data_IF_299197195739
#
_entry.id   IF_299197195739
#
_cell.length_a   1.000
_cell.length_b   1.000
_cell.length_c   1.000
_cell.angle_alpha   90.00
_cell.angle_beta   90.00
_cell.angle_gamma   90.00
#
_symmetry.space_group_name_H-M   'P 1'
#
loop_
_entity.id
_entity.type
_entity.pdbx_description
1 polymer ?
#
# COMPACT_ATOMS: atom_id res chain seq x y z
N UNK A 1 -14.88 17.74 -1.38
CA UNK A 1 -13.20 17.33 -1.76
C UNK A 1 -12.70 18.75 -0.89
N UNK A 2 -10.95 18.43 -1.01
CA UNK A 2 -10.09 19.38 -0.85
C UNK A 2 -10.02 20.25 -1.70
N UNK A 3 -10.29 21.61 -1.69
CA UNK A 3 -10.26 23.08 -3.05
C UNK A 3 -8.56 22.57 -3.45
N UNK A 4 -7.70 22.16 -2.70
CA UNK A 4 -6.56 22.58 -3.37
C UNK A 4 -6.50 21.09 -4.02
N UNK A 5 -7.09 20.47 -4.18
CA UNK A 5 -6.50 18.76 -4.96
C UNK A 5 -7.06 18.66 -5.98
N UNK A 6 -6.35 18.38 -7.16
CA UNK A 6 -7.35 17.81 -8.24
C UNK A 6 -8.19 16.75 -8.18
N UNK A 7 -9.81 17.10 -8.01
CA UNK A 7 -10.86 16.17 -8.51
C UNK A 7 -10.39 14.50 -9.15
N UNK A 8 -10.60 13.62 -8.46
CA UNK A 8 -10.98 12.53 -8.88
C UNK A 8 -9.19 12.08 -9.31
N UNK A 9 -8.25 12.19 -8.92
CA UNK A 9 -6.52 11.77 -9.14
C UNK A 9 -6.03 11.30 -8.26
N UNK A 10 -6.81 10.69 -7.05
CA UNK A 10 -6.08 10.40 -6.24
C UNK A 10 -4.75 9.12 -6.28
N UNK A 11 -5.89 8.08 -7.80
CA UNK A 11 -4.82 7.25 -7.84
C UNK A 11 -3.70 7.30 -8.53
N UNK A 12 -3.03 8.65 -9.10
CA UNK A 12 -1.96 9.21 -9.54
C UNK A 12 -1.45 9.92 -8.35
N UNK A 13 -1.79 10.18 -7.84
CA UNK A 13 -1.13 10.97 -6.16
C UNK A 13 -0.46 9.27 -5.66
N UNK A 14 -1.38 8.50 -5.29
CA UNK A 14 -0.63 7.28 -4.65
C UNK A 14 0.53 6.67 -5.73
N UNK A 15 0.20 6.56 -7.02
CA UNK A 15 1.10 6.02 -7.91
C UNK A 15 2.28 7.25 -7.94
N UNK A 16 1.97 8.06 -7.89
CA UNK A 16 3.22 9.66 -7.71
C UNK A 16 4.03 9.44 -6.70
N UNK A 17 3.49 9.07 -5.56
CA UNK A 17 4.38 8.73 -4.07
C UNK A 17 5.32 7.88 -4.05
N UNK A 18 4.61 6.56 -4.69
CA UNK A 18 6.19 5.45 -4.88
C UNK A 18 6.64 5.76 -6.11
N UNK A 19 6.62 6.75 -7.02
CA UNK A 19 7.47 6.92 -8.02
C UNK A 19 8.40 8.19 -7.23
N UNK A 20 8.53 8.81 -6.39
CA UNK A 20 9.07 9.63 -5.83
C UNK A 20 9.70 9.17 -4.47
N UNK A 21 9.09 8.23 -3.93
CA UNK A 21 9.53 7.24 -3.02
C UNK A 21 10.73 6.61 -4.01
N UNK A 22 10.85 5.94 -5.02
CA UNK A 22 11.87 5.25 -5.53
C UNK A 22 12.71 6.04 -6.56
N UNK A 23 12.77 7.33 -6.86
CA UNK A 23 13.72 8.21 -7.37
C UNK A 23 14.74 8.77 -6.25
N UNK A 24 14.29 9.16 -5.19
CA UNK A 24 15.05 9.58 -3.92
C UNK A 24 15.16 8.40 -3.25
N UNK A 25 14.93 7.10 -3.29
CA UNK A 25 16.01 5.87 -2.99
C UNK A 25 15.33 5.73 -1.12
N UNK A 26 13.84 6.67 -1.34
CA UNK A 26 13.62 6.54 0.53
C UNK A 26 13.18 5.17 0.54
N UNK A 27 12.76 4.62 0.05
CA UNK A 27 12.50 3.04 0.28
C UNK A 27 10.90 2.92 1.15
N UNK A 28 10.36 3.81 1.65
CA UNK A 28 9.44 4.00 2.75
C UNK A 28 8.27 3.78 2.26
N UNK A 29 7.76 3.99 0.83
CA UNK A 29 6.03 3.86 0.30
C UNK A 29 6.27 2.19 -0.37
N UNK A 30 5.12 1.36 0.06
CA UNK A 30 5.04 0.01 -0.79
C UNK A 30 4.88 0.00 -2.36
N UNK A 31 5.05 -0.45 -3.12
CA UNK A 31 5.72 0.04 -4.30
C UNK A 31 4.15 0.01 -5.26
N UNK A 32 3.89 0.94 -5.65
CA UNK A 32 2.23 1.68 -5.75
C UNK A 32 2.85 1.79 -7.31
N UNK A 33 1.41 1.62 -8.41
CA UNK A 33 1.44 1.43 -9.74
C UNK A 33 0.01 1.56 -9.87
N UNK A 34 -0.41 2.20 -11.23
CA UNK A 34 -1.76 2.69 -11.66
C UNK A 34 -1.77 1.46 -12.50
N UNK A 35 -2.90 0.43 -12.66
CA UNK A 35 -2.99 -0.44 -12.94
C UNK A 35 -4.48 -0.32 -13.48
N UNK A 36 -5.05 -1.45 -14.79
CA UNK A 36 -6.34 -1.84 -14.47
C UNK A 36 -6.87 -3.40 -14.32
N UNK A 37 -8.05 -3.45 -13.78
CA UNK A 37 -7.92 -4.61 -13.25
C UNK A 37 -9.68 -4.79 -13.21
N UNK A 38 -10.49 -6.34 -13.38
CA UNK A 38 -11.69 -6.35 -13.61
C UNK A 38 -11.96 -7.56 -12.41
N UNK A 39 -13.04 -7.24 -11.48
CA UNK A 39 -13.63 -7.66 -10.62
C UNK A 39 -14.79 -7.94 -10.99
N UNK A 40 -15.67 -9.22 -10.23
CA UNK A 40 -17.24 -8.72 -10.15
C UNK A 40 -17.33 -8.40 -8.87
N UNK A 41 -16.50 -8.14 -7.53
CA UNK A 41 -16.97 -7.49 -6.33
C UNK A 41 -16.67 -6.10 -6.20
N UNK A 42 -16.08 -5.35 -7.49
CA UNK A 42 -15.97 -3.90 -7.59
C UNK A 42 -17.58 -3.56 -7.79
N UNK A 43 -17.50 -2.19 -7.87
CA UNK A 43 -18.68 -1.57 -8.22
C UNK A 43 -18.81 -1.07 -9.60
N UNK A 44 -19.41 -1.67 -9.97
CA UNK A 44 -20.37 -1.25 -11.16
C UNK A 44 -21.58 -1.04 -11.19
N UNK A 45 -21.62 0.21 -12.62
CA UNK A 45 -23.37 0.63 -12.84
C UNK A 45 -23.92 -0.82 -13.60
N UNK A 46 -25.04 -0.73 -12.92
CA UNK A 46 -26.34 -2.02 -13.24
C UNK A 46 -26.31 -2.05 -14.75
N UNK A 47 -25.86 -0.93 -15.51
CA UNK A 47 -26.07 -1.37 -16.65
C UNK A 47 -24.83 -2.03 -17.63
N UNK A 48 -23.92 -1.91 -16.81
CA UNK A 48 -22.49 -2.55 -17.27
C UNK A 48 -22.62 -4.07 -16.70
N UNK A 49 -22.86 -4.24 -15.85
CA UNK A 49 -23.30 -5.78 -15.23
C UNK A 49 -24.25 -6.24 -16.34
N UNK A 50 -25.46 -5.82 -16.54
CA UNK A 50 -26.49 -6.08 -17.84
C UNK A 50 -25.87 -6.59 -18.67
N UNK A 51 -24.91 -5.22 -19.43
CA UNK A 51 -24.39 -5.72 -20.78
C UNK A 51 -23.24 -6.80 -21.20
N UNK A 52 -22.78 -6.95 -19.36
CA UNK A 52 -21.41 -8.28 -19.50
C UNK A 52 -22.43 -9.48 -19.73
N UNK A 53 -23.91 -9.80 -18.61
CA UNK A 53 -24.40 -10.52 -18.44
C UNK A 53 -25.28 -11.17 -19.92
N UNK A 54 -25.36 -10.02 -20.66
CA UNK A 54 -26.09 -10.10 -21.95
C UNK A 54 -25.30 -10.74 -23.16
N UNK A 55 -23.92 -10.09 -23.08
CA UNK A 55 -22.96 -10.77 -24.02
C UNK A 55 -22.39 -11.92 -23.74
N UNK A 56 -22.17 -12.28 -22.52
CA UNK A 56 -22.05 -13.50 -22.26
C UNK A 56 -22.83 -15.01 -22.60
N UNK A 57 -24.67 -14.38 -22.57
CA UNK A 57 -25.86 -14.85 -22.89
C UNK A 57 -25.18 -15.46 -24.20
N UNK A 58 -24.83 -14.25 -25.00
CA UNK A 58 -25.22 -14.23 -26.36
C UNK A 58 -23.91 -15.02 -26.96
N UNK A 59 -22.76 -14.95 -26.53
CA UNK A 59 -21.65 -15.67 -26.76
C UNK A 59 -22.31 -17.62 -26.33
N UNK A 60 -22.83 -17.88 -25.20
CA UNK A 60 -22.84 -19.10 -24.89
C UNK A 60 -23.80 -19.43 -25.93
N UNK A 61 -25.04 -19.07 -26.43
CA UNK A 61 -25.96 -19.95 -27.10
C UNK A 61 -25.94 -19.28 -28.64
N UNK A 62 -24.64 -18.20 -28.69
CA UNK A 62 -24.49 -18.10 -30.52
C UNK A 62 -22.61 -18.15 -30.41
N UNK A 63 -22.04 -19.09 -30.62
CA UNK A 63 -20.70 -18.90 -30.47
C UNK A 63 -20.38 -17.83 -31.55
N UNK A 64 -20.72 -17.98 -33.00
CA UNK A 64 -20.33 -17.39 -34.15
C UNK A 64 -20.97 -15.89 -34.17
N UNK A 65 -21.97 -15.73 -33.60
CA UNK A 65 -22.12 -14.32 -33.07
C UNK A 65 -21.28 -13.69 -31.93
N UNK A 66 -20.68 -14.68 -31.01
CA UNK A 66 -19.70 -13.96 -29.89
C UNK A 66 -18.74 -13.54 -29.99
N UNK A 67 -17.90 -14.20 -31.13
CA UNK A 67 -16.32 -14.19 -31.75
C UNK A 67 -16.38 -12.55 -32.02
N UNK A 68 -17.59 -12.07 -32.35
CA UNK A 68 -17.56 -10.58 -32.81
C UNK A 68 -17.50 -9.71 -31.70
N UNK A 69 -17.29 -10.08 -30.26
CA UNK A 69 -17.51 -9.21 -28.91
C UNK A 69 -15.83 -9.19 -28.93
N UNK A 70 -15.51 -8.03 -29.12
CA UNK A 70 -14.14 -7.49 -28.23
C UNK A 70 -13.47 -8.09 -27.14
N UNK A 71 -15.02 -7.78 -26.45
CA UNK A 71 -14.71 -8.15 -24.87
C UNK A 71 -15.83 -8.60 -24.28
N UNK A 72 -16.17 -9.61 -23.89
CA UNK A 72 -16.79 -10.42 -22.71
C UNK A 72 -16.72 -10.25 -21.24
N UNK A 73 -17.74 -9.53 -20.45
CA UNK A 73 -17.23 -9.46 -19.73
C UNK A 73 -17.01 -7.93 -18.61
N UNK A 74 -17.08 -7.68 -17.67
CA UNK A 74 -17.13 -6.29 -17.24
C UNK A 74 -15.85 -5.13 -17.32
N UNK A 75 -15.96 -4.12 -17.92
CA UNK A 75 -15.16 -3.46 -18.12
C UNK A 75 -13.61 -3.19 -17.17
N UNK A 76 -12.36 -2.91 -17.59
CA UNK A 76 -11.24 -2.56 -16.38
C UNK A 76 -11.63 -1.42 -15.80
N UNK A 77 -11.34 -1.31 -14.64
CA UNK A 77 -11.40 -0.07 -13.84
C UNK A 77 -9.76 0.35 -13.72
N UNK A 78 -9.47 1.53 -13.79
CA UNK A 78 -7.93 2.02 -13.77
C UNK A 78 -8.18 2.72 -12.04
N UNK A 79 -6.89 2.25 -11.26
CA UNK A 79 -6.86 3.01 -10.12
C UNK A 79 -5.35 2.13 -9.58
N UNK A 80 -5.08 2.61 -8.98
CA UNK A 80 -3.68 2.44 -7.53
C UNK A 80 -3.45 0.87 -7.32
N UNK A 81 -2.33 0.38 -7.32
CA UNK A 81 -2.43 -0.66 -6.61
C UNK A 81 -1.17 -1.07 -6.30
N UNK A 82 -0.99 -0.74 -4.70
CA UNK A 82 0.00 -0.81 -3.58
C UNK A 82 0.11 -2.64 -3.43
N UNK A 83 1.74 -3.04 -2.94
CA UNK A 83 1.66 -3.74 -2.81
C UNK A 83 1.93 -3.82 -1.13
N UNK A 84 0.67 -4.88 -0.77
CA UNK A 84 0.33 -4.95 0.90
C UNK A 84 1.94 -5.26 1.40
N UNK A 85 1.66 -4.88 2.57
CA UNK A 85 3.44 -5.12 3.66
C UNK A 85 2.65 -5.84 4.94
N UNK A 86 3.49 -6.97 5.40
CA UNK A 86 2.77 -7.92 6.68
C UNK A 86 3.75 -7.53 7.52
N UNK A 87 3.05 -7.68 8.65
CA UNK A 87 3.69 -7.74 9.80
C UNK A 87 3.95 -5.85 10.20
N UNK A 88 3.48 -5.12 9.91
CA UNK A 88 3.18 -3.56 10.09
C UNK A 88 2.00 -3.33 11.03
N UNK A 89 1.96 -2.30 11.98
CA UNK A 89 0.73 -1.71 11.98
C UNK A 89 0.95 -0.13 12.28
N UNK A 90 -0.39 0.82 12.58
CA UNK A 90 -0.30 1.95 12.89
C UNK A 90 0.54 2.43 13.37
N UNK A 91 1.14 3.18 12.88
CA UNK A 91 2.41 4.28 13.63
C UNK A 91 2.06 4.87 15.25
N UNK A 92 0.85 5.23 15.21
CA UNK A 92 0.33 5.60 16.86
C UNK A 92 0.40 4.20 17.46
N UNK A 93 0.02 3.14 17.60
CA UNK A 93 -0.02 1.92 18.36
C UNK A 93 1.72 2.07 18.61
N UNK A 94 2.17 1.70 17.64
CA UNK A 94 4.18 1.68 18.03
C UNK A 94 4.56 2.80 18.89
N UNK A 95 4.46 3.85 18.83
CA UNK A 95 4.73 5.17 19.42
C UNK A 95 4.01 5.78 20.72
N UNK A 96 3.00 4.79 21.06
CA UNK A 96 2.95 4.78 22.34
C UNK A 96 2.93 3.88 22.94
N UNK A 97 3.68 3.08 22.38
CA UNK A 97 4.47 1.85 23.01
C UNK A 97 5.44 2.10 23.62
N UNK A 98 6.19 3.04 22.57
CA UNK A 98 7.61 3.48 22.87
C UNK A 98 7.70 4.41 24.21
N UNK A 99 6.60 5.26 24.13
CA UNK A 99 6.47 6.24 25.69
C UNK A 99 6.78 5.48 26.67
N UNK A 100 5.95 4.41 26.99
CA UNK A 100 5.86 3.24 27.68
C UNK A 100 7.26 2.52 28.21
N UNK A 101 7.83 2.31 27.27
CA UNK A 101 8.71 0.95 26.93
C UNK A 101 9.69 2.06 25.99
N UNK A 102 10.60 2.55 25.94
CA UNK A 102 11.58 3.41 25.69
C UNK A 102 12.62 1.79 24.73
N UNK A 103 12.48 2.91 23.56
CA UNK A 103 13.68 1.74 22.44
C UNK A 103 15.32 1.57 22.24
N UNK A 104 15.52 0.89 22.68
CA UNK A 104 17.21 0.81 22.70
C UNK A 104 17.98 2.11 21.62
N UNK A 105 18.86 2.41 22.03
CA UNK A 105 19.50 3.78 21.46
C UNK A 105 20.39 3.80 20.09
N UNK A 106 20.08 2.14 19.75
CA UNK A 106 20.59 1.73 18.39
C UNK A 106 19.26 1.78 17.45
N UNK A 107 18.04 1.18 17.74
CA UNK A 107 16.67 0.86 17.22
C UNK A 107 16.13 2.16 17.30
N UNK A 108 16.31 3.06 18.09
CA UNK A 108 15.92 4.28 17.93
C UNK A 108 16.24 5.60 17.08
N UNK A 109 17.99 5.56 16.61
CA UNK A 109 18.68 5.56 15.50
C UNK A 109 18.18 5.60 14.78
N UNK A 110 17.93 4.21 14.48
CA UNK A 110 17.73 3.60 13.26
C UNK A 110 16.09 4.16 12.35
N UNK A 111 15.14 4.20 13.60
CA UNK A 111 13.84 4.65 13.58
C UNK A 111 13.63 6.32 12.69
N UNK A 112 14.63 6.59 13.95
CA UNK A 112 14.81 8.56 13.14
C UNK A 112 15.17 8.76 11.82
N UNK A 113 16.44 7.37 11.36
CA UNK A 113 16.20 7.93 9.86
C UNK A 113 15.08 6.89 9.09
N UNK A 114 14.61 6.05 9.45
CA UNK A 114 13.20 5.77 8.66
C UNK A 114 11.94 6.57 9.14
N UNK A 115 11.88 7.61 9.99
CA UNK A 115 11.06 8.58 10.23
C UNK A 115 11.29 10.11 8.93
N UNK A 116 12.72 10.53 9.08
CA UNK A 116 13.30 11.60 8.61
C UNK A 116 13.00 11.28 6.99
N UNK A 117 13.13 9.78 6.22
CA UNK A 117 12.34 9.70 5.03
C UNK A 117 11.38 9.89 4.87
N UNK A 118 10.33 9.42 5.46
CA UNK A 118 8.69 9.92 5.57
C UNK A 118 8.76 11.15 5.51
N UNK A 119 9.30 11.87 6.50
CA UNK A 119 9.41 13.90 6.31
C UNK A 119 9.71 14.02 5.22
N UNK A 120 10.74 13.94 4.85
CA UNK A 120 11.39 13.75 3.63
C UNK A 120 10.49 13.69 1.97
N UNK A 121 9.60 12.73 1.79
CA UNK A 121 8.63 12.10 1.00
C UNK A 121 7.51 13.21 1.07
N UNK A 122 6.56 13.18 2.72
CA UNK A 122 5.46 14.00 2.66
C UNK A 122 5.94 15.81 2.19
N UNK A 123 6.82 15.62 3.01
CA UNK A 123 7.22 17.22 2.23
C UNK A 123 7.50 17.26 0.97
N UNK A 124 7.90 16.70 0.24
CA UNK A 124 7.91 17.34 -1.29
C UNK A 124 7.26 17.01 -1.81
N UNK A 125 6.16 15.97 -1.60
CA UNK A 125 4.69 15.55 -2.65
C UNK A 125 3.59 16.71 -2.01
N UNK A 126 3.75 17.22 -0.66
CA UNK A 126 3.20 18.26 0.12
C UNK A 126 1.76 17.42 0.57
N UNK A 127 1.74 16.22 1.06
CA UNK A 127 0.83 15.39 1.47
C UNK A 127 -0.05 16.30 2.75
N UNK A 128 -1.49 15.91 2.01
CA UNK A 128 -2.30 17.17 2.90
C UNK A 128 -3.27 16.21 3.94
N UNK A 129 -2.85 14.74 3.89
CA UNK A 129 -3.15 13.64 5.04
C UNK A 129 -2.74 12.60 5.58
N UNK A 130 -1.45 13.05 6.39
CA UNK A 130 -0.56 12.36 6.81
C UNK A 130 -1.04 12.42 8.43
N UNK A 131 -1.91 11.54 9.11
CA UNK A 131 -2.14 10.91 10.48
C UNK A 131 -1.48 10.07 11.06
N UNK A 132 -1.11 9.72 12.04
CA UNK A 132 -0.23 8.76 13.09
C UNK A 132 -1.05 7.73 12.48
N UNK A 133 -2.21 7.60 11.89
CA UNK A 133 -2.92 6.10 11.74
C UNK A 133 -2.82 6.12 9.88
N UNK A 134 -2.06 6.89 9.29
CA UNK A 134 -1.87 6.38 7.53
C UNK A 134 -0.10 6.00 7.76
N UNK A 135 0.05 5.91 8.34
CA UNK A 135 1.68 5.11 8.11
C UNK A 135 1.93 4.45 8.93
N UNK A 136 2.75 2.99 8.59
CA UNK A 136 2.46 2.17 9.62
C UNK A 136 4.08 1.96 10.25
N UNK A 137 4.72 1.01 11.09
CA UNK A 137 5.68 0.66 12.05
C UNK A 137 5.56 -0.99 11.66
N UNK A 138 6.69 -1.68 11.44
CA UNK A 138 7.13 -3.15 11.51
C UNK A 138 8.24 -2.58 12.96
N UNK A 139 8.17 -3.52 13.83
CA UNK A 139 8.78 -3.79 15.50
C UNK A 139 8.94 -5.22 15.34
N UNK A 140 10.50 -5.88 15.19
CA UNK A 140 10.79 -7.15 15.58
C UNK A 140 11.60 -7.18 17.24
N UNK A 141 11.31 -7.74 18.18
CA UNK A 141 11.69 -7.61 19.35
C UNK A 141 13.33 -8.71 19.54
N UNK A 142 14.11 -8.35 19.48
CA UNK A 142 15.43 -9.49 19.34
C UNK A 142 14.66 -10.96 19.90
N UNK A 143 14.64 -11.83 19.37
CA UNK A 143 14.19 -13.23 19.86
C UNK A 143 15.44 -14.22 20.37
N UNK A 144 15.69 -14.44 21.31
CA UNK A 144 16.43 -15.58 21.53
C UNK A 144 15.62 -16.74 21.45
N UNK A 145 16.27 -17.33 20.29
CA UNK A 145 15.71 -19.22 20.36
C UNK A 145 16.53 -19.49 21.15
N UNK A 146 16.33 -20.50 22.22
CA UNK A 146 17.26 -21.04 22.72
C UNK A 146 17.32 -22.85 21.90
N UNK A 147 18.15 -23.05 21.61
CA UNK A 147 18.36 -23.89 20.16
C UNK A 147 19.29 -25.24 21.55
N UNK A 148 18.35 -26.37 22.27
CA UNK A 148 18.47 -27.14 23.40
C UNK A 148 19.85 -27.92 22.27
N UNK A 149 20.36 -27.51 21.28
CA UNK A 149 21.31 -28.98 20.56
C UNK A 149 22.56 -27.77 19.74
N UNK A 150 22.71 -26.37 20.26
CA UNK A 150 23.83 -25.71 19.59
C UNK A 150 24.21 -25.34 20.68
N UNK A 151 25.75 -25.07 20.54
CA UNK A 151 26.49 -24.31 21.52
C UNK A 151 26.65 -22.67 21.58
N UNK A 152 25.74 -21.81 20.38
CA UNK A 152 26.04 -20.71 20.26
C UNK A 152 24.06 -19.78 19.65
N UNK A 153 23.68 -19.64 20.75
CA UNK A 153 22.49 -19.07 20.57
C UNK A 153 22.31 -17.86 19.18
N UNK A 154 22.09 -18.09 18.29
CA UNK A 154 21.59 -16.97 17.12
C UNK A 154 21.07 -16.08 17.41
N UNK A 155 20.80 -14.76 17.91
CA UNK A 155 20.20 -13.80 18.30
C UNK A 155 19.91 -12.70 17.09
N UNK A 156 18.87 -12.61 16.45
CA UNK A 156 18.00 -11.85 15.37
C UNK A 156 18.31 -10.33 16.31
N UNK A 157 18.81 -9.57 15.22
CA UNK A 157 19.06 -8.25 15.65
C UNK A 157 17.99 -7.17 15.93
N UNK A 158 17.28 -6.92 16.82
CA UNK A 158 15.51 -6.39 16.23
C UNK A 158 16.08 -5.11 15.21
N UNK A 159 14.69 -5.44 14.58
CA UNK A 159 14.83 -4.57 13.21
C UNK A 159 13.34 -3.69 13.10
N UNK A 160 13.41 -2.76 12.96
CA UNK A 160 12.43 -1.39 12.97
C UNK A 160 11.96 -0.67 11.43
N UNK A 161 10.89 -0.19 10.50
CA UNK A 161 10.42 -0.33 9.52
C UNK A 161 9.95 1.19 9.73
N UNK A 162 9.45 1.73 8.58
CA UNK A 162 8.19 2.53 8.48
C UNK A 162 8.27 2.34 7.01
N UNK A 163 6.19 1.80 6.89
CA UNK A 163 5.79 2.06 5.84
C UNK A 163 4.81 3.52 5.18
N UNK A 164 5.25 3.92 4.46
CA UNK A 164 4.16 5.51 4.27
C UNK A 164 3.01 4.13 3.48
N UNK A 165 1.78 4.83 3.62
CA UNK A 165 0.64 3.78 3.02
C UNK A 165 -0.66 5.45 2.71
N UNK A 166 -1.43 4.81 1.95
CA UNK A 166 -2.74 6.37 2.01
C UNK A 166 -2.53 7.58 1.56
N UNK A 167 -1.45 7.70 0.52
CA UNK A 167 -0.69 9.10 -0.60
C UNK A 167 -2.04 9.43 -1.04
N UNK A 168 -2.90 9.12 -1.27
CA UNK A 168 -4.03 9.56 -2.28
C UNK A 168 -4.36 11.66 -2.36
N UNK A 169 -3.71 12.13 -0.70
CA UNK A 169 -4.46 13.10 -1.40
C UNK A 169 -3.13 13.58 -0.74
N UNK A 170 -2.36 14.04 -1.96
CA UNK A 170 -0.91 14.41 -1.92
C UNK A 170 -0.87 15.58 -3.41
#
# INVERSE_FOLDING_TARGET
GRSCLVPNQGYLSEAGASLVDQKLQLNVVPKTKVVGLVSETFNYLRIDREKARAKRAVFERFPVLGRRFHRIGLPPKKGSFQLFVEGYKDADYWLRRFETEPLTESVDREFQLQFERLVVLDYIIRNTDRGNDNWLIKYEKPDVRESVDEEWNVVRPPEIRVAAIDNGLA
#
